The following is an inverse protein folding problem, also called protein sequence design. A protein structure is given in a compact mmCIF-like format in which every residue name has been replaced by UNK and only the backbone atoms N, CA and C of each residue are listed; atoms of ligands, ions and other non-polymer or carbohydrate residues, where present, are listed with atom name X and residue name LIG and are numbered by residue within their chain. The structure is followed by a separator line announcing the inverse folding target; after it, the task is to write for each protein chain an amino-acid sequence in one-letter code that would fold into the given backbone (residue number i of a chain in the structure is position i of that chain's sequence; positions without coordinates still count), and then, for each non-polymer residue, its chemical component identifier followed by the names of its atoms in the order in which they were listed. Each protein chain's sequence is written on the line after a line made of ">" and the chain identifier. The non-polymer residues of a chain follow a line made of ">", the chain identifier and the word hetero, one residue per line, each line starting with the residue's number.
data_IF_757850040675
#
_entry.id   IF_757850040675
#
_cell.length_a   1.000
_cell.length_b   1.000
_cell.length_c   1.000
_cell.angle_alpha   90.00
_cell.angle_beta   90.00
_cell.angle_gamma   90.00
#
_symmetry.space_group_name_H-M   'P 1'
#
loop_
_entity.id
_entity.type
_entity.pdbx_description
1 polymer ?
#
# COMPACT_ATOMS: atom_id res chain seq x y z
N UNK A 1 10.50 -19.85 -3.78
CA UNK A 1 9.47 -18.80 -4.07
C UNK A 1 9.67 -17.32 -3.26
N UNK A 2 9.46 -16.39 -3.47
CA UNK A 2 10.32 -15.45 -2.59
C UNK A 2 8.80 -14.55 -2.80
N UNK A 3 8.38 -14.16 -1.84
CA UNK A 3 7.21 -13.10 -1.50
C UNK A 3 7.47 -11.86 -0.44
N UNK A 4 7.85 -10.80 -1.74
CA UNK A 4 8.19 -9.40 -0.85
C UNK A 4 6.64 -9.21 -0.66
N UNK A 5 6.39 -7.85 0.59
CA UNK A 5 5.64 -7.56 1.09
C UNK A 5 5.70 -6.15 1.30
N UNK A 6 4.24 -4.94 1.52
CA UNK A 6 4.41 -3.84 2.13
C UNK A 6 2.92 -3.64 2.85
N UNK A 7 3.31 -3.25 4.05
CA UNK A 7 1.90 -2.77 4.80
C UNK A 7 2.05 -1.52 5.01
N UNK A 8 1.37 -0.65 4.92
CA UNK A 8 1.79 1.01 4.77
C UNK A 8 -0.08 1.44 5.86
N UNK A 9 0.77 1.91 6.74
CA UNK A 9 -0.47 2.60 7.71
C UNK A 9 -0.53 4.23 7.05
N UNK A 10 -1.68 4.87 6.81
CA UNK A 10 -1.74 5.95 6.69
C UNK A 10 -2.94 6.94 7.11
N UNK A 11 -3.26 8.04 7.17
CA UNK A 11 -4.41 9.15 7.59
C UNK A 11 -4.50 9.94 6.66
N UNK A 12 -5.68 10.10 6.44
CA UNK A 12 -6.26 10.90 5.14
C UNK A 12 -7.04 12.04 5.89
N UNK A 13 -6.46 13.24 5.41
CA UNK A 13 -6.45 14.28 6.40
C UNK A 13 -8.06 15.02 5.76
N UNK A 14 -8.82 15.39 7.01
CA UNK A 14 -10.40 16.24 6.36
C UNK A 14 -10.69 15.10 6.00
N UNK A 15 -11.07 13.61 6.17
CA UNK A 15 -11.86 12.48 5.27
C UNK A 15 -12.99 13.00 6.37
N UNK A 16 -13.73 13.38 5.88
CA UNK A 16 -15.23 13.60 6.40
C UNK A 16 -16.14 12.86 6.74
N UNK A 17 -16.19 11.78 5.57
CA UNK A 17 -17.11 10.37 5.03
C UNK A 17 -16.46 9.27 4.83
N UNK A 18 -16.96 7.95 4.84
CA UNK A 18 -16.88 7.16 4.42
C UNK A 18 -16.52 7.04 2.55
N UNK A 19 -17.47 7.58 1.86
CA UNK A 19 -16.98 7.58 0.97
C UNK A 19 -15.94 8.29 0.72
N UNK A 20 -15.41 9.40 1.07
CA UNK A 20 -13.92 10.34 1.15
C UNK A 20 -12.74 9.11 1.33
N UNK A 21 -12.88 8.11 2.64
CA UNK A 21 -12.40 7.03 2.27
C UNK A 21 -12.16 5.96 1.35
N UNK A 22 -13.33 5.54 1.04
CA UNK A 22 -12.59 4.82 0.00
C UNK A 22 -12.34 5.20 -1.47
N UNK A 23 -12.83 6.47 -1.33
CA UNK A 23 -12.42 7.15 -2.75
C UNK A 23 -10.52 6.79 -2.91
N UNK A 24 -10.34 7.70 -1.40
CA UNK A 24 -8.35 7.00 -1.61
C UNK A 24 -7.92 5.72 -1.28
N UNK A 25 -8.87 5.09 -0.57
CA UNK A 25 -8.28 3.67 -0.66
C UNK A 25 -8.12 2.47 -1.82
N UNK A 26 -9.15 3.25 -2.84
CA UNK A 26 -9.53 2.67 -3.99
C UNK A 26 -8.44 3.42 -5.21
N UNK A 27 -8.04 3.81 -4.60
CA UNK A 27 -6.98 4.52 -5.71
C UNK A 27 -5.76 4.44 -5.29
N UNK A 28 -5.39 4.11 -4.30
CA UNK A 28 -4.14 3.49 -3.67
C UNK A 28 -4.10 2.13 -4.17
N UNK A 29 -5.04 1.26 -3.88
CA UNK A 29 -5.27 0.00 -4.79
C UNK A 29 -4.97 -0.32 -6.14
N UNK A 30 -5.37 0.54 -6.53
CA UNK A 30 -5.80 0.81 -8.27
C UNK A 30 -4.23 0.78 -8.75
N UNK A 31 -3.38 1.67 -8.30
CA UNK A 31 -1.75 2.09 -8.54
C UNK A 31 -1.02 0.93 -8.41
N UNK A 32 -1.29 0.72 -7.16
CA UNK A 32 -0.51 -0.30 -6.70
C UNK A 32 -0.83 -1.82 -7.72
N UNK A 33 -1.92 -1.99 -8.11
CA UNK A 33 -1.85 -3.25 -8.96
C UNK A 33 -1.67 -2.60 -10.51
N UNK A 34 -2.10 -1.59 -10.81
CA UNK A 34 -2.03 -1.64 -12.47
C UNK A 34 -0.12 -0.89 -12.66
N UNK A 35 -0.13 0.04 -11.88
CA UNK A 35 1.47 0.29 -12.30
C UNK A 35 2.87 -0.72 -11.91
N UNK A 36 2.59 -1.45 -10.46
CA UNK A 36 3.74 -2.28 -10.19
C UNK A 36 2.96 -3.55 -10.19
N UNK A 37 1.71 -4.21 -10.52
CA UNK A 37 1.57 -5.87 -10.63
C UNK A 37 1.45 -6.18 -8.98
N UNK A 38 0.93 -5.59 -8.45
CA UNK A 38 1.00 -6.04 -6.99
C UNK A 38 -0.52 -6.66 -6.57
N UNK A 39 -0.21 -7.32 -5.75
CA UNK A 39 -1.56 -7.91 -5.44
C UNK A 39 -1.83 -6.91 -3.73
N UNK A 40 -2.76 -6.20 -3.76
CA UNK A 40 -3.28 -5.24 -2.88
C UNK A 40 -4.59 -5.08 -2.16
N UNK A 41 -4.85 -5.04 -1.32
CA UNK A 41 -6.04 -4.71 -0.52
C UNK A 41 -6.23 -3.98 0.86
N UNK A 42 -7.35 -3.78 1.06
CA UNK A 42 -7.25 -2.91 2.78
C UNK A 42 -7.27 -3.77 3.40
N UNK A 43 -6.04 -3.79 4.28
CA UNK A 43 -5.71 -5.28 5.47
C UNK A 43 -5.87 -4.78 7.15
N UNK A 44 -6.16 -2.95 7.72
CA UNK A 44 -6.51 -3.07 8.78
C UNK A 44 -7.47 -1.73 8.72
N UNK A 45 -7.51 -1.62 9.98
CA UNK A 45 -8.23 0.43 9.80
C UNK A 45 -9.53 -0.02 9.21
N UNK A 46 -10.31 -0.85 8.68
CA UNK A 46 -11.11 -1.23 7.82
C UNK A 46 -12.56 -0.17 8.48
N UNK A 47 -12.42 0.03 9.57
CA UNK A 47 -13.77 0.81 10.25
C UNK A 47 -13.52 1.99 10.42
N UNK A 48 -12.34 2.80 10.42
CA UNK A 48 -11.76 4.23 10.93
C UNK A 48 -12.15 4.90 9.52
N UNK A 49 -12.65 5.73 9.87
CA UNK A 49 -12.95 7.06 8.50
C UNK A 49 -11.72 7.69 8.24
N UNK A 50 -10.50 7.74 8.55
CA UNK A 50 -9.43 8.95 9.09
C UNK A 50 -8.01 8.14 8.47
N UNK A 51 -8.11 6.54 9.23
CA UNK A 51 -6.75 5.87 8.96
C UNK A 51 -7.00 5.07 8.22
N UNK A 52 -6.15 4.52 7.18
CA UNK A 52 -6.25 3.19 6.13
C UNK A 52 -5.06 2.33 6.21
N UNK A 53 -4.93 1.18 6.56
CA UNK A 53 -4.10 -0.13 6.06
C UNK A 53 -4.03 -1.20 4.93
N UNK A 54 -3.03 -0.54 4.02
CA UNK A 54 -2.86 -1.07 2.66
C UNK A 54 -1.94 -1.91 2.49
N UNK A 55 -2.13 -3.19 2.23
CA UNK A 55 -1.43 -4.13 2.11
C UNK A 55 -0.97 -4.86 0.59
N UNK A 56 0.12 -4.66 0.15
CA UNK A 56 0.50 -5.35 -1.28
C UNK A 56 1.48 -6.25 -0.91
N UNK A 57 1.55 -7.45 -2.24
CA UNK A 57 2.69 -8.56 -2.43
C UNK A 57 2.97 -8.59 -3.71
N UNK A 58 4.07 -9.17 -3.67
CA UNK A 58 4.60 -9.89 -5.26
C UNK A 58 5.28 -10.92 -4.96
N UNK A 59 5.32 -11.88 -5.77
CA UNK A 59 6.22 -13.08 -5.84
C UNK A 59 7.10 -12.79 -7.08
N UNK A 60 8.38 -13.47 -6.34
CA UNK A 60 9.76 -13.23 -7.03
C UNK A 60 10.46 -14.05 -7.27
N UNK A 61 11.54 -14.35 -8.21
CA UNK A 61 13.12 -15.22 -7.76
C UNK A 61 13.88 -14.16 -6.43
N UNK A 62 13.86 -13.35 -6.20
CA UNK A 62 14.70 -12.15 -5.64
C UNK A 62 14.46 -11.36 -4.70
N UNK A 63 14.53 -11.33 -3.96
CA UNK A 63 14.22 -10.69 -2.54
C UNK A 63 14.49 -9.18 -2.73
N UNK A 64 15.56 -8.66 -3.14
CA UNK A 64 16.44 -7.57 -3.78
C UNK A 64 15.95 -7.16 -4.88
N UNK A 65 14.93 -7.68 -5.47
CA UNK A 65 13.83 -7.22 -7.06
C UNK A 65 12.76 -7.09 -6.16
N UNK A 66 12.41 -7.79 -5.64
CA UNK A 66 10.57 -7.34 -4.75
C UNK A 66 10.86 -6.29 -4.03
N UNK A 67 12.03 -6.24 -3.26
CA UNK A 67 11.84 -4.96 -2.28
C UNK A 67 12.09 -3.63 -3.04
N UNK A 68 12.89 -3.73 -3.71
CA UNK A 68 13.15 -2.31 -4.97
C UNK A 68 11.62 -2.06 -5.74
N UNK A 69 10.79 -2.80 -5.99
CA UNK A 69 9.57 -2.54 -6.78
C UNK A 69 9.25 -2.05 -5.62
N UNK A 70 8.89 -2.51 -4.15
CA UNK A 70 7.84 -2.17 -3.66
C UNK A 70 8.17 -0.77 -2.87
N UNK A 71 9.39 -0.22 -2.68
CA UNK A 71 10.24 0.99 -1.85
C UNK A 71 9.78 2.11 -3.77
N UNK A 72 9.80 1.75 -4.92
CA UNK A 72 9.12 2.70 -5.57
C UNK A 72 7.86 2.67 -5.83
N UNK A 73 6.94 1.83 -5.33
CA UNK A 73 5.13 2.13 -4.82
C UNK A 73 5.28 2.40 -3.95
N UNK A 74 6.06 2.73 -2.89
CA UNK A 74 5.93 3.43 -1.38
C UNK A 74 6.10 5.10 -2.09
N UNK A 75 7.23 5.23 -3.01
CA UNK A 75 7.38 6.49 -3.28
C UNK A 75 6.41 7.09 -3.88
N UNK A 76 5.86 6.29 -4.98
CA UNK A 76 4.59 6.75 -5.70
C UNK A 76 3.63 7.62 -4.98
N UNK A 77 3.40 6.40 -3.64
CA UNK A 77 2.18 6.65 -2.51
C UNK A 77 2.41 8.27 -2.32
N UNK A 78 3.60 8.29 -2.09
CA UNK A 78 3.98 9.53 -0.96
C UNK A 78 4.17 10.77 -1.94
N UNK A 79 4.63 10.72 -3.17
CA UNK A 79 4.53 11.88 -4.17
C UNK A 79 3.05 12.24 -4.59
N UNK A 80 2.56 11.31 -4.97
CA UNK A 80 1.00 11.41 -5.77
C UNK A 80 -0.39 11.40 -4.90
N UNK A 81 -0.03 10.83 -3.62
CA UNK A 81 -1.89 10.28 -3.13
C UNK A 81 -1.38 11.68 -2.01
N UNK A 82 -2.97 12.28 -1.46
CA UNK A 82 -2.38 13.05 -0.56
C UNK A 82 -2.83 12.56 1.10
N UNK A 83 -1.94 11.61 1.55
CA UNK A 83 -1.78 10.86 2.47
C UNK A 83 -1.14 11.39 3.27
N UNK A 84 -1.16 11.04 4.73
CA UNK A 84 0.14 11.40 5.53
C UNK A 84 0.61 9.79 6.26
N UNK A 85 1.40 8.96 5.87
CA UNK A 85 2.16 8.26 6.34
C UNK A 85 2.20 8.00 7.64
N UNK A 86 2.05 7.23 8.28
CA UNK A 86 2.11 6.94 10.14
C UNK A 86 3.30 5.15 10.15
N UNK A 87 3.14 4.49 8.94
CA UNK A 87 4.31 3.35 8.92
C UNK A 87 4.14 2.68 8.07
N UNK A 88 5.16 2.13 7.72
CA UNK A 88 5.67 1.40 6.52
C UNK A 88 6.35 0.58 6.93
N UNK A 89 6.10 -1.13 6.55
CA UNK A 89 6.97 -2.01 6.44
C UNK A 89 7.50 -2.82 5.03
N UNK A 90 8.42 -3.11 4.75
CA UNK A 90 8.35 -3.78 3.49
C UNK A 90 9.47 -5.10 4.26
N UNK A 91 9.12 -6.40 3.90
CA UNK A 91 10.12 -7.23 3.79
C UNK A 91 9.49 -8.50 2.91
N UNK A 92 10.52 -9.60 2.98
CA UNK A 92 10.23 -11.06 2.21
C UNK A 92 10.43 -12.37 2.69
N UNK A 93 9.51 -12.93 2.32
CA UNK A 93 10.23 -14.79 2.91
C UNK A 93 10.30 -14.99 2.05
N UNK A 94 10.59 -16.26 1.75
CA UNK A 94 11.16 -17.53 0.97
C UNK A 94 10.40 -18.32 1.59
N UNK A 95 9.59 -19.28 0.38
CA UNK A 95 8.90 -20.25 0.22
C UNK A 95 8.87 -21.41 -0.43
#
# INVERSE_FOLDING_TARGET
>A
MIVSMIQIIFEIPDAGSIKEKRRIVTSVKQKLQRRFHLSAAEVDLQDSLTFAGIGGALVSNSAVFGESVLRKAFAMIENEVPVRIQDISIFSEEF
#
